data_IF_120993425155
#
_entry.id   IF_120993425155
#
_cell.length_a   1.000
_cell.length_b   1.000
_cell.length_c   1.000
_cell.angle_alpha   90.00
_cell.angle_beta   90.00
_cell.angle_gamma   90.00
#
_symmetry.space_group_name_H-M   'P 1'
#
loop_
_entity.id
_entity.type
_entity.pdbx_description
1 polymer ?
#
# COMPACT_ATOMS: atom_id res chain seq x y z
N UNK A 1 25.72 3.99 -15.63
CA UNK A 1 25.09 3.62 -14.43
C UNK A 1 23.68 3.62 -15.10
N UNK A 2 22.72 2.80 -14.38
CA UNK A 2 21.31 2.47 -15.03
C UNK A 2 20.57 3.61 -14.29
N UNK A 3 19.26 3.56 -14.78
CA UNK A 3 18.16 4.54 -13.90
C UNK A 3 16.87 3.94 -13.92
N UNK A 4 16.17 4.01 -13.26
CA UNK A 4 14.54 3.60 -13.63
C UNK A 4 13.76 4.76 -13.58
N UNK A 5 12.98 5.28 -14.32
CA UNK A 5 12.25 6.50 -14.57
C UNK A 5 10.74 6.09 -14.10
N UNK A 6 9.90 6.31 -12.77
CA UNK A 6 8.67 5.79 -13.40
C UNK A 6 7.83 7.43 -13.14
N UNK A 7 6.41 7.16 -13.06
CA UNK A 7 5.58 8.20 -12.54
C UNK A 7 5.89 8.37 -10.98
N UNK A 8 5.63 9.63 -10.68
CA UNK A 8 5.37 10.04 -9.07
C UNK A 8 4.02 9.75 -9.16
N UNK A 9 3.36 9.24 -7.48
CA UNK A 9 2.42 8.89 -6.83
C UNK A 9 2.37 9.63 -5.80
N UNK A 10 1.44 10.16 -5.37
CA UNK A 10 1.38 11.30 -4.20
C UNK A 10 2.22 10.55 -3.01
N UNK A 11 1.39 9.15 -2.41
CA UNK A 11 2.04 8.95 -1.22
C UNK A 11 1.55 7.17 -1.13
N UNK A 12 2.01 7.24 0.02
CA UNK A 12 1.93 5.31 0.15
C UNK A 12 0.91 4.80 1.16
N UNK A 13 0.28 3.88 1.21
CA UNK A 13 -0.31 2.92 2.64
C UNK A 13 0.06 3.14 3.97
N UNK A 14 1.70 3.30 3.95
CA UNK A 14 2.05 3.52 4.59
C UNK A 14 1.83 4.58 5.43
N UNK A 15 2.25 5.81 4.84
CA UNK A 15 1.88 7.57 4.81
C UNK A 15 0.51 7.99 5.71
N UNK A 16 -0.45 6.86 5.21
CA UNK A 16 -1.77 6.79 5.65
C UNK A 16 -2.31 6.07 6.82
N UNK A 17 -1.29 5.15 6.98
CA UNK A 17 -0.99 4.33 8.87
C UNK A 17 -0.53 5.45 9.13
N UNK A 18 0.62 5.75 9.33
CA UNK A 18 1.36 6.63 10.08
C UNK A 18 -0.14 8.19 10.38
N UNK A 19 -0.35 8.50 9.32
CA UNK A 19 -1.79 9.57 9.42
C UNK A 19 -2.71 9.48 10.55
N UNK A 20 -3.28 7.85 10.13
CA UNK A 20 -4.28 7.72 11.20
C UNK A 20 -3.93 6.45 11.36
N UNK A 21 -3.41 6.43 12.77
CA UNK A 21 -2.79 5.32 14.15
C UNK A 21 -4.21 4.37 14.30
N UNK A 22 -5.51 4.61 14.47
CA UNK A 22 -5.88 3.47 14.75
C UNK A 22 -6.65 3.01 13.91
N UNK A 23 -5.93 3.05 12.00
CA UNK A 23 -6.59 2.67 10.89
C UNK A 23 -7.42 3.76 10.21
N UNK A 24 -7.89 2.90 8.78
CA UNK A 24 -8.34 3.75 8.25
C UNK A 24 -9.92 3.37 8.15
N UNK A 25 -10.95 4.35 7.43
CA UNK A 25 -12.14 3.78 7.31
C UNK A 25 -12.62 2.50 6.23
N UNK A 26 -13.79 2.05 7.11
CA UNK A 26 -13.73 0.52 6.30
C UNK A 26 -14.17 0.43 5.14
N UNK A 27 -14.93 1.68 4.31
CA UNK A 27 -14.98 1.59 2.91
C UNK A 27 -13.90 2.34 1.82
N UNK A 28 -12.44 2.90 2.75
CA UNK A 28 -11.62 3.09 1.95
C UNK A 28 -10.80 2.32 2.50
N UNK A 29 -10.38 1.39 2.95
CA UNK A 29 -9.99 -0.02 3.27
C UNK A 29 -10.69 -0.84 2.08
N UNK A 30 -11.87 -0.97 1.91
CA UNK A 30 -12.82 -2.30 0.76
C UNK A 30 -12.27 -1.15 -0.33
N UNK A 31 -12.19 0.32 -0.82
CA UNK A 31 -11.39 0.18 -2.17
C UNK A 31 -10.29 0.08 -2.28
N UNK A 32 -9.31 0.72 -1.54
CA UNK A 32 -7.81 0.40 -1.57
C UNK A 32 -7.72 -2.02 -1.96
N UNK A 33 -7.82 -2.67 -0.74
CA UNK A 33 -7.85 -3.53 -1.04
C UNK A 33 -8.49 -4.36 -2.34
N UNK A 34 -10.05 -3.72 -3.14
CA UNK A 34 -10.29 -4.14 -4.39
C UNK A 34 -9.36 -3.84 -5.28
N UNK A 35 -8.50 -2.35 -4.84
CA UNK A 35 -7.85 -2.15 -6.46
C UNK A 35 -5.99 -3.24 -6.31
N UNK A 36 -5.67 -3.84 -4.83
CA UNK A 36 -4.81 -4.36 -4.63
C UNK A 36 -4.90 -5.57 -5.26
N UNK A 37 -6.09 -6.21 -4.62
CA UNK A 37 -6.05 -7.57 -5.20
C UNK A 37 -6.15 -7.68 -6.35
N UNK A 38 -7.27 -6.59 -7.31
CA UNK A 38 -7.11 -6.24 -9.09
C UNK A 38 -5.09 -6.31 -9.33
N UNK A 39 -4.58 -5.37 -8.71
CA UNK A 39 -3.57 -5.56 -9.01
C UNK A 39 -2.63 -6.44 -9.18
N UNK A 40 -2.50 -6.93 -7.87
CA UNK A 40 -1.80 -8.61 -7.81
C UNK A 40 -2.36 -9.23 -8.61
N UNK A 41 -3.62 -9.61 -8.79
CA UNK A 41 -4.62 -10.33 -9.94
C UNK A 41 -4.03 -10.44 -11.61
N UNK A 42 -3.66 -9.12 -11.34
CA UNK A 42 -2.92 -9.08 -13.08
C UNK A 42 -1.64 -9.43 -13.22
N UNK A 43 -0.85 -9.23 -12.19
CA UNK A 43 0.53 -10.33 -12.26
C UNK A 43 0.43 -11.81 -12.17
N UNK A 44 0.10 -11.95 -11.21
CA UNK A 44 -1.12 -13.57 -11.22
C UNK A 44 -1.34 -13.80 -12.50
N UNK A 45 -1.51 -13.16 -13.60
CA UNK A 45 -2.32 -13.83 -14.87
C UNK A 45 -1.47 -13.51 -15.43
N UNK A 46 -0.05 -13.01 -15.08
CA UNK A 46 0.95 -12.91 -16.46
C UNK A 46 2.13 -14.18 -15.40
N UNK A 47 1.65 -14.92 -14.47
CA UNK A 47 3.01 -15.62 -14.25
C UNK A 47 3.71 -14.98 -13.09
N UNK A 48 3.93 -13.31 -12.83
CA UNK A 48 4.52 -12.77 -11.77
C UNK A 48 4.29 -13.48 -10.39
N UNK A 49 4.57 -13.30 -9.46
CA UNK A 49 4.86 -13.01 -8.22
C UNK A 49 5.12 -11.87 -7.58
N UNK A 50 4.26 -11.47 -6.76
CA UNK A 50 5.28 -10.20 -6.36
C UNK A 50 6.07 -10.09 -5.28
N UNK A 51 5.42 -10.68 -4.17
CA UNK A 51 6.37 -11.15 -3.21
C UNK A 51 6.56 -9.82 -2.09
N UNK A 52 6.61 -8.67 -2.14
CA UNK A 52 6.93 -7.51 -1.57
C UNK A 52 5.53 -6.67 -1.04
N UNK A 53 4.19 -7.41 -0.99
CA UNK A 53 3.52 -6.99 -0.93
C UNK A 53 3.17 -6.18 0.75
N UNK A 54 3.30 -5.18 0.67
CA UNK A 54 3.17 -4.21 2.40
C UNK A 54 2.86 -2.65 1.96
N UNK A 55 2.71 -2.11 2.70
CA UNK A 55 2.26 -0.59 2.99
C UNK A 55 3.02 0.26 2.26
N UNK A 56 4.21 0.25 2.59
CA UNK A 56 5.10 0.68 1.52
C UNK A 56 5.47 0.70 0.00
N UNK A 57 4.84 -0.46 -0.29
CA UNK A 57 4.94 -0.61 -1.95
C UNK A 57 3.84 -0.48 -2.49
N UNK A 58 2.63 -0.25 -1.78
CA UNK A 58 1.31 0.63 -2.23
C UNK A 58 1.10 2.07 -2.12
N UNK A 59 1.02 2.73 -3.63
CA UNK A 59 1.43 3.86 -3.68
C UNK A 59 0.06 4.53 -4.06
N UNK A 60 -0.61 5.37 -3.48
CA UNK A 60 -2.09 6.06 -3.59
C UNK A 60 -1.68 7.15 -3.97
N UNK A 61 -2.48 7.88 -5.41
CA UNK A 61 -2.67 8.83 -6.00
C UNK A 61 -3.51 9.99 -5.22
N UNK A 62 -3.79 10.88 -5.48
CA UNK A 62 -4.52 12.34 -4.32
C UNK A 62 -6.13 11.43 -5.16
N UNK A 63 -6.75 10.87 -6.06
CA UNK A 63 -7.80 10.57 -6.52
C UNK A 63 -8.37 9.21 -5.84
N UNK A 64 -7.20 8.71 -4.96
CA UNK A 64 -7.21 7.18 -4.08
C UNK A 64 -7.21 6.42 -5.20
N UNK A 65 -6.14 6.48 -6.31
CA UNK A 65 -6.03 5.21 -7.30
C UNK A 65 -4.66 4.85 -6.66
N UNK A 66 -5.10 3.34 -6.76
CA UNK A 66 -3.90 2.22 -6.59
C UNK A 66 -2.79 2.05 -7.03
N UNK A 67 -1.45 2.43 -7.11
CA UNK A 67 -0.45 1.77 -7.99
C UNK A 67 0.39 0.85 -7.29
N UNK A 68 0.50 -0.40 -7.31
CA UNK A 68 2.09 -1.43 -6.77
C UNK A 68 2.83 -1.11 -7.11
N UNK A 69 4.25 -1.27 -6.84
CA UNK A 69 5.84 -0.54 -7.20
C UNK A 69 6.66 -1.88 -6.20
N UNK A 70 8.06 -1.50 -6.41
CA UNK A 70 9.21 -2.49 -6.05
C UNK A 70 8.92 -3.90 -6.52
N UNK A 71 8.74 -4.08 -7.74
CA UNK A 71 8.73 -5.17 -8.25
C UNK A 71 10.88 -5.76 -8.26
N UNK A 72 11.21 -5.63 -7.42
CA UNK A 72 12.45 -5.86 -7.70
C UNK A 72 12.77 -6.97 -6.85
N UNK A 73 12.04 -8.13 -5.81
CA UNK A 73 11.59 -9.27 -5.44
C UNK A 73 10.73 -10.23 -6.22
N UNK A 74 10.18 -9.76 -7.40
CA UNK A 74 8.92 -9.91 -8.09
C UNK A 74 9.81 -11.15 -9.12
N UNK A 75 9.10 -12.54 -9.16
CA UNK A 75 9.18 -13.82 -10.09
C UNK A 75 8.55 -14.19 -10.81
N UNK A 76 9.81 -14.73 -12.16
CA UNK A 76 8.68 -15.64 -12.50
C UNK A 76 8.79 -16.56 -11.98
N UNK A 77 7.40 -17.60 -12.47
CA UNK A 77 7.42 -19.26 -11.91
C UNK A 77 8.17 -20.10 -12.68
N UNK A 78 8.91 -19.80 -13.61
CA UNK A 78 9.49 -20.31 -14.34
C UNK A 78 11.13 -20.16 -14.23
N UNK A 79 11.73 -19.37 -13.38
CA UNK A 79 13.05 -19.42 -13.07
C UNK A 79 13.57 -20.15 -11.94
N UNK A 80 14.40 -21.21 -12.61
CA UNK A 80 14.89 -22.13 -11.10
C UNK A 80 16.26 -21.21 -10.92
N UNK A 81 16.91 -21.18 -9.62
CA UNK A 81 18.24 -20.79 -8.97
C UNK A 81 18.64 -20.06 -9.06
N UNK A 82 17.88 -18.93 -9.22
CA UNK A 82 18.80 -17.04 -8.18
C UNK A 82 18.51 -17.64 -7.01
N UNK A 83 19.99 -17.06 -6.36
CA UNK A 83 20.20 -16.91 -5.15
C UNK A 83 19.40 -16.04 -4.28
N UNK A 84 19.06 -16.52 -3.29
CA UNK A 84 17.93 -15.74 -2.42
C UNK A 84 18.99 -14.80 -1.83
N UNK A 85 19.03 -13.34 -1.82
CA UNK A 85 19.87 -12.36 -1.15
C UNK A 85 19.32 -12.41 0.04
N UNK A 86 19.94 -12.37 1.40
CA UNK A 86 19.95 -12.22 2.85
C UNK A 86 19.20 -10.84 2.94
N UNK A 87 17.90 -10.57 3.72
CA UNK A 87 17.33 -10.00 3.48
C UNK A 87 17.17 -8.68 4.76
N UNK A 88 17.29 -7.31 4.30
CA UNK A 88 16.87 -6.24 5.61
C UNK A 88 15.68 -6.11 5.06
N UNK A 89 14.23 -6.53 4.89
CA UNK A 89 13.67 -5.72 4.67
C UNK A 89 12.51 -6.44 5.76
N UNK A 90 11.19 -5.47 5.85
CA UNK A 90 9.97 -6.20 7.13
C UNK A 90 9.27 -7.49 6.36
N UNK A 91 9.30 -8.22 7.35
CA UNK A 91 9.64 -9.37 7.29
C UNK A 91 7.92 -10.00 7.89
N UNK A 92 7.49 -9.14 8.18
CA UNK A 92 5.59 -8.95 8.82
C UNK A 92 5.20 -9.68 8.14
N UNK A 93 5.16 -9.29 6.04
CA UNK A 93 3.90 -9.59 5.54
C UNK A 93 4.50 -11.06 4.98
N UNK A 94 5.47 -11.87 5.26
CA UNK A 94 6.08 -12.96 5.08
C UNK A 94 4.81 -14.44 5.22
N UNK A 95 4.51 -15.21 4.43
CA UNK A 95 3.86 -15.95 4.38
C UNK A 95 4.82 -17.38 5.04
N UNK A 96 4.37 -18.53 6.15
CA UNK A 96 5.11 -19.48 6.35
C UNK A 96 6.22 -20.29 5.66
N UNK A 97 5.74 -20.24 4.60
CA UNK A 97 6.55 -21.35 3.97
C UNK A 97 7.59 -20.76 3.29
N UNK A 98 8.01 -18.96 3.64
CA UNK A 98 8.98 -18.38 2.99
C UNK A 98 9.83 -18.25 4.14
N UNK A 99 9.27 -18.02 5.10
CA UNK A 99 10.07 -18.44 6.53
C UNK A 99 10.67 -19.53 6.95
N UNK A 100 10.11 -20.95 6.18
CA UNK A 100 10.82 -21.98 6.49
C UNK A 100 12.03 -22.52 5.59
N UNK A 101 12.01 -21.42 4.58
CA UNK A 101 12.64 -21.39 3.37
C UNK A 101 12.25 -23.01 2.45
N UNK A 102 11.04 -23.07 1.95
CA UNK A 102 10.54 -23.55 1.09
C UNK A 102 10.88 -22.84 -0.17
N UNK A 103 11.23 -23.66 -1.34
CA UNK A 103 12.03 -22.79 -2.86
C UNK A 103 10.82 -23.03 -3.71
N UNK A 104 9.47 -24.06 -3.39
CA UNK A 104 8.39 -24.61 -4.10
C UNK A 104 7.27 -23.78 -3.21
N UNK A 105 7.37 -21.86 -3.29
CA UNK A 105 6.62 -21.23 -3.12
C UNK A 105 5.87 -20.65 -4.81
N UNK A 106 4.42 -19.86 -4.39
CA UNK A 106 3.68 -19.17 -5.45
C UNK A 106 3.03 -18.49 -5.33
N UNK A 107 1.88 -18.30 -5.85
CA UNK A 107 1.33 -16.66 -5.89
C UNK A 107 0.37 -16.73 -4.54
N UNK A 108 0.42 -17.90 -3.91
CA UNK A 108 -0.09 -17.67 -2.72
C UNK A 108 0.83 -17.21 -1.65
N UNK A 109 1.95 -16.58 -1.66
CA UNK A 109 2.86 -15.59 -0.88
C UNK A 109 1.99 -14.44 -0.91
N UNK A 110 1.40 -13.79 -1.88
CA UNK A 110 0.89 -12.60 -2.32
C UNK A 110 -0.55 -12.31 -1.74
N UNK A 111 -0.99 -13.22 -1.72
CA UNK A 111 -2.64 -13.60 -1.21
C UNK A 111 -2.39 -13.61 0.72
N UNK A 112 -1.34 -14.09 1.18
CA UNK A 112 -0.82 -13.95 2.22
C UNK A 112 -0.74 -12.71 3.10
N UNK A 113 0.23 -12.26 2.07
CA UNK A 113 0.72 -10.83 2.26
C UNK A 113 -0.71 -10.10 2.55
N UNK A 114 -1.99 -10.11 1.30
CA UNK A 114 -2.89 -9.48 1.41
C UNK A 114 -3.67 -9.76 2.77
N UNK A 115 -3.97 -10.36 3.31
CA UNK A 115 -4.74 -11.24 4.56
C UNK A 115 -4.07 -10.47 5.53
N UNK A 116 -2.60 -10.27 5.65
CA UNK A 116 -1.89 -9.06 6.37
C UNK A 116 -2.38 -7.53 6.45
N UNK A 117 -2.01 -7.48 5.23
CA UNK A 117 -2.66 -6.05 5.02
C UNK A 117 -3.93 -5.55 5.57
N UNK A 118 -5.14 -6.42 5.23
CA UNK A 118 -6.34 -6.14 5.58
C UNK A 118 -6.42 -5.74 7.49
N UNK A 119 -6.13 -6.40 7.92
CA UNK A 119 -6.37 -6.10 9.47
C UNK A 119 -5.44 -4.51 9.67
N UNK A 120 -4.13 -4.96 9.05
CA UNK A 120 -3.42 -3.77 9.26
C UNK A 120 -3.72 -2.05 9.52
N UNK A 121 -4.62 -2.05 8.02
CA UNK A 121 -5.51 -0.74 7.50
C UNK A 121 -6.25 -0.71 7.97
N UNK A 122 -7.66 -1.09 8.94
CA UNK A 122 -8.60 -1.28 9.68
C UNK A 122 -7.95 -1.25 10.96
N UNK A 123 -6.84 -1.68 11.93
CA UNK A 123 -6.40 -0.77 13.02
C UNK A 123 -5.19 -0.44 12.91
N UNK A 124 -4.32 0.29 12.61
CA UNK A 124 -3.17 0.82 12.21
C UNK A 124 -2.20 0.09 12.64
N UNK A 125 -2.15 -1.65 13.38
CA UNK A 125 -1.36 -2.62 13.63
C UNK A 125 -0.68 -3.07 12.66
N UNK A 126 0.15 -3.79 12.79
CA UNK A 126 0.55 -4.78 11.75
C UNK A 126 0.35 -6.51 12.37
N UNK A 127 0.11 -7.19 11.76
CA UNK A 127 -0.99 -8.33 12.06
C UNK A 127 0.55 -9.49 12.78
N UNK A 128 1.78 -9.16 12.62
CA UNK A 128 2.65 -10.10 12.93
C UNK A 128 3.93 -9.50 12.85
N UNK A 129 4.31 -8.98 13.64
CA UNK A 129 5.46 -7.99 14.36
C UNK A 129 6.78 -8.27 14.44
N UNK A 130 7.39 -9.53 13.91
CA UNK A 130 8.24 -10.45 14.49
C UNK A 130 9.57 -9.67 13.88
N UNK A 131 10.20 -9.81 15.09
CA UNK A 131 11.69 -9.58 15.03
C UNK A 131 13.06 -10.22 14.32
N UNK A 132 12.61 -11.55 14.35
CA UNK A 132 13.51 -12.74 13.24
C UNK A 132 12.40 -13.47 12.69
N UNK A 133 12.59 -14.31 11.98
CA UNK A 133 12.44 -15.39 11.21
C UNK A 133 11.29 -16.47 12.24
N UNK A 134 12.51 -16.69 13.39
CA UNK A 134 11.38 -17.01 14.86
C UNK A 134 10.71 -16.85 15.32
N UNK A 135 10.60 -15.78 15.36
CA UNK A 135 10.04 -14.85 16.56
C UNK A 135 8.02 -14.29 15.20
N UNK A 136 8.91 -14.39 13.79
CA UNK A 136 7.94 -14.05 12.62
C UNK A 136 6.59 -15.53 13.10
N UNK A 137 7.46 -16.73 12.87
CA UNK A 137 6.91 -18.04 13.11
C UNK A 137 5.77 -17.93 14.53
N UNK A 138 6.66 -17.68 15.71
CA UNK A 138 5.76 -17.49 16.76
C UNK A 138 4.32 -16.61 16.65
N UNK A 139 4.34 -15.38 16.08
CA UNK A 139 3.25 -14.95 16.19
C UNK A 139 2.44 -15.28 15.18
N UNK A 140 2.32 -15.47 14.60
CA UNK A 140 1.34 -16.31 13.23
C UNK A 140 1.14 -18.13 13.89
N UNK A 141 2.04 -18.56 14.79
CA UNK A 141 1.19 -20.01 15.66
C UNK A 141 0.67 -19.50 16.17
N UNK A 142 1.12 -18.96 17.01
CA UNK A 142 -0.17 -18.22 18.29
C UNK A 142 -1.52 -17.69 17.85
N UNK A 143 -1.67 -17.08 16.62
CA UNK A 143 -2.77 -16.69 16.14
C UNK A 143 -4.24 -17.83 15.27
N UNK A 144 -2.51 -18.77 14.67
CA UNK A 144 -3.19 -19.71 13.26
C UNK A 144 -3.31 -21.12 14.36
N UNK A 145 -2.41 -21.47 15.01
CA UNK A 145 -2.33 -22.31 15.05
C UNK A 145 -0.67 -23.56 14.79
N UNK A 146 -0.54 -24.56 14.72
CA UNK A 146 1.04 -25.09 13.97
C UNK A 146 0.80 -25.14 13.27
N UNK A 147 2.03 -25.21 12.19
CA UNK A 147 2.69 -25.28 10.42
C UNK A 147 2.03 -26.84 10.34
N UNK A 148 1.92 -26.74 9.24
CA UNK A 148 1.46 -28.04 8.42
C UNK A 148 2.53 -28.73 8.25
N UNK A 149 2.74 -30.15 8.53
CA UNK A 149 3.66 -31.15 8.53
C UNK A 149 4.75 -30.92 7.74
N UNK A 150 4.74 -30.61 6.16
CA UNK A 150 5.92 -30.06 5.29
C UNK A 150 6.68 -29.24 5.74
N UNK A 151 6.12 -27.92 5.96
CA UNK A 151 6.35 -26.96 6.79
C UNK A 151 7.35 -26.81 8.14
N UNK A 152 7.29 -27.51 8.85
CA UNK A 152 7.73 -28.58 10.10
C UNK A 152 8.75 -29.31 9.80
N UNK A 153 8.95 -29.78 8.61
CA UNK A 153 10.35 -30.69 8.03
C UNK A 153 10.78 -29.88 7.63
N UNK A 154 10.38 -28.78 6.61
CA UNK A 154 11.30 -27.98 6.16
C UNK A 154 12.35 -27.34 7.33
N UNK A 155 11.66 -26.34 8.12
CA UNK A 155 12.38 -25.89 8.90
C UNK A 155 13.12 -26.58 9.61
N UNK A 156 12.90 -27.83 10.55
CA UNK A 156 14.42 -28.86 10.94
C UNK A 156 15.28 -28.92 9.99
N UNK A 157 14.95 -29.10 8.73
CA UNK A 157 15.94 -29.75 7.98
C UNK A 157 16.90 -28.79 7.29
N UNK A 158 16.36 -27.14 7.72
CA UNK A 158 17.13 -25.96 7.09
C UNK A 158 18.20 -25.57 7.99
N UNK A 159 19.68 -25.67 7.24
CA UNK A 159 20.43 -25.19 8.53
C UNK A 159 20.86 -24.18 9.00
N UNK A 160 20.05 -22.77 8.36
CA UNK A 160 19.76 -21.64 8.96
C UNK A 160 19.36 -22.09 10.59
N UNK A 161 18.26 -22.84 10.78
CA UNK A 161 17.54 -22.90 12.12
C UNK A 161 18.21 -24.19 12.80
N UNK A 162 19.32 -24.91 12.65
CA UNK A 162 20.16 -25.48 13.09
C UNK A 162 19.99 -25.59 14.68
N UNK A 163 19.59 -25.93 15.77
CA UNK A 163 19.75 -25.79 17.12
C UNK A 163 18.15 -25.20 17.43
N UNK A 164 17.36 -24.58 17.00
CA UNK A 164 16.80 -23.79 17.00
C UNK A 164 15.43 -24.34 17.31
N UNK A 165 14.43 -24.82 17.48
CA UNK A 165 12.89 -25.48 18.20
C UNK A 165 12.21 -24.46 17.38
N UNK A 166 10.47 -25.32 16.80
CA UNK A 166 9.33 -24.28 16.45
C UNK A 166 9.11 -23.73 18.14
N UNK A 167 8.36 -22.71 17.62
CA UNK A 167 7.60 -22.24 19.55
C UNK A 167 6.80 -23.06 19.74
N UNK A 168 6.19 -23.19 21.15
CA UNK A 168 5.79 -24.29 21.30
C UNK A 168 4.32 -23.61 22.05
N UNK A 169 2.89 -23.25 21.43
CA UNK A 169 2.04 -22.38 21.62
C UNK A 169 1.25 -23.05 22.40
N UNK A 170 1.24 -22.53 24.16
CA UNK A 170 0.24 -23.09 24.95
C UNK A 170 -1.28 -22.46 24.74
N UNK A 171 -1.61 -21.62 24.49
CA UNK A 171 -2.50 -20.82 24.42
C UNK A 171 -2.96 -19.90 22.90
N UNK A 172 -4.34 -20.55 22.04
CA UNK A 172 -4.14 -19.80 20.94
C UNK A 172 -4.85 -18.38 21.11
N UNK A 173 -4.46 -17.15 19.99
CA UNK A 173 -5.27 -16.08 20.14
C UNK A 173 -5.73 -16.19 18.83
N UNK A 174 -6.68 -16.24 18.85
CA UNK A 174 -7.75 -16.57 16.97
C UNK A 174 -7.88 -14.77 16.43
N UNK A 175 -7.68 -14.32 15.09
CA UNK A 175 -8.12 -13.51 14.51
C UNK A 175 -9.36 -12.80 15.75
N UNK A 176 -10.07 -13.38 15.85
CA UNK A 176 -11.32 -13.18 16.26
C UNK A 176 -11.81 -12.43 17.31
N UNK A 177 -10.24 -13.26 18.13
CA UNK A 177 -10.62 -12.94 19.68
C UNK A 177 -9.99 -11.49 19.80
N UNK A 178 -8.67 -11.57 19.21
CA UNK A 178 -7.36 -10.10 18.98
C UNK A 178 -8.46 -9.15 18.41
N UNK A 179 -9.34 -9.23 17.23
CA UNK A 179 -9.91 -7.97 16.48
C UNK A 179 -11.66 -8.29 16.83
N UNK A 180 -12.16 -8.05 18.23
CA UNK A 180 -13.61 -8.25 18.06
C UNK A 180 -14.23 -7.32 17.72
N UNK A 181 -13.67 -5.89 17.63
CA UNK A 181 -14.17 -5.35 16.59
C UNK A 181 -14.52 -4.89 15.16
N UNK A 182 -13.74 -5.72 14.78
CA UNK A 182 -13.81 -5.97 13.32
C UNK A 182 -15.12 -6.72 12.57
N UNK A 183 -15.48 -6.37 11.24
CA UNK A 183 -17.09 -7.16 10.93
C UNK A 183 -16.92 -8.95 10.40
N UNK A 184 -17.54 -9.36 10.99
CA UNK A 184 -17.24 -10.47 10.14
C UNK A 184 -16.94 -11.05 9.14
N UNK A 185 -17.24 -10.59 8.19
CA UNK A 185 -16.99 -10.53 6.64
C UNK A 185 -15.25 -9.82 6.44
N UNK A 186 -14.96 -9.18 7.69
CA UNK A 186 -13.67 -8.74 7.73
C UNK A 186 -12.91 -9.90 8.05
N UNK A 187 -12.96 -10.65 9.26
CA UNK A 187 -12.40 -11.45 9.79
C UNK A 187 -12.49 -12.91 9.00
N UNK A 188 -13.55 -12.94 8.40
CA UNK A 188 -13.45 -14.45 7.16
C UNK A 188 -13.05 -14.17 5.81
N UNK A 189 -12.70 -12.75 5.43
CA UNK A 189 -11.97 -12.64 4.19
C UNK A 189 -9.98 -12.62 4.75
N UNK A 190 -9.80 -12.18 6.04
CA UNK A 190 -8.61 -12.90 6.29
C UNK A 190 -8.04 -14.02 6.63
N UNK A 191 -8.92 -14.58 7.30
CA UNK A 191 -8.79 -15.82 7.42
C UNK A 191 -8.64 -16.78 6.57
N UNK A 192 -9.65 -16.74 5.09
CA UNK A 192 -9.19 -17.21 3.93
C UNK A 192 -7.69 -16.96 3.23
N UNK A 193 -7.26 -16.21 3.57
CA UNK A 193 -6.43 -15.31 3.32
C UNK A 193 -5.03 -16.01 3.89
N UNK A 194 -5.26 -16.14 5.32
CA UNK A 194 -4.39 -16.70 5.83
C UNK A 194 -4.17 -18.38 6.45
N UNK A 195 -4.50 -18.99 5.47
CA UNK A 195 -4.29 -20.51 5.55
C UNK A 195 -2.66 -21.06 5.56
N UNK A 196 -2.47 -21.80 6.67
CA UNK A 196 -1.34 -22.34 6.35
C UNK A 196 -0.62 -23.11 5.78
N UNK A 197 -1.78 -23.69 5.08
CA UNK A 197 -1.60 -24.38 3.83
C UNK A 197 -1.43 -23.87 2.71
N UNK A 198 -0.75 -23.18 1.69
CA UNK A 198 -0.57 -22.34 0.81
C UNK A 198 -1.55 -22.82 -0.26
N UNK A 199 -1.79 -24.14 -0.16
CA UNK A 199 -2.94 -24.40 -1.32
C UNK A 199 -4.34 -24.46 -1.29
N UNK A 200 -4.80 -24.32 0.10
CA UNK A 200 -6.01 -23.76 0.82
C UNK A 200 -6.45 -21.99 0.38
N UNK A 201 -5.32 -21.45 0.33
CA UNK A 201 -5.52 -20.00 0.09
C UNK A 201 -6.19 -19.69 -1.33
N UNK A 202 -7.46 -18.83 -1.34
CA UNK A 202 -7.69 -18.56 -2.79
C UNK A 202 -7.23 -17.82 -3.54
N UNK A 203 -7.64 -17.89 -5.06
CA UNK A 203 -6.77 -16.91 -5.87
C UNK A 203 -7.53 -15.36 -6.17
N UNK A 204 -6.71 -14.62 -6.07
CA UNK A 204 -7.03 -13.43 -6.58
C UNK A 204 -8.35 -12.94 -6.70
N UNK A 205 -9.10 -13.40 -8.66
CA UNK A 205 -10.35 -13.36 -8.75
C UNK A 205 -11.28 -14.13 -7.66
N UNK A 206 -11.31 -14.96 -6.61
CA UNK A 206 -12.12 -16.00 -5.64
C UNK A 206 -12.37 -14.61 -4.76
N UNK A 207 -11.11 -14.17 -4.48
CA UNK A 207 -11.02 -12.51 -3.20
C UNK A 207 -12.03 -11.52 -3.44
N UNK A 208 -12.32 -11.37 -4.73
CA UNK A 208 -12.73 -10.73 -5.18
C UNK A 208 -14.61 -10.73 -5.48
N UNK A 209 -15.08 -11.82 -5.09
CA UNK A 209 -15.96 -12.74 -4.85
C UNK A 209 -16.87 -12.77 -3.51
N UNK A 210 -15.78 -12.57 -2.55
CA UNK A 210 -16.22 -12.45 -1.16
C UNK A 210 -16.96 -11.26 -0.52
N UNK A 211 -17.61 -11.91 0.50
CA UNK A 211 -18.85 -11.23 0.90
C UNK A 211 -18.11 -9.45 1.29
N UNK A 212 -17.14 -9.49 1.27
CA UNK A 212 -16.56 -8.04 1.67
C UNK A 212 -16.87 -7.02 0.42
N UNK A 213 -16.99 -7.77 -0.81
CA UNK A 213 -16.72 -6.91 -1.85
C UNK A 213 -18.12 -6.74 -2.79
N UNK A 214 -19.03 -8.21 -2.60
CA UNK A 214 -20.09 -8.41 -3.29
C UNK A 214 -21.58 -8.24 -2.29
N UNK A 215 -21.60 -7.68 -1.38
CA UNK A 215 -22.23 -7.44 -0.81
C UNK A 215 -23.04 -5.95 -0.56
N UNK A 216 -24.10 -5.55 -0.79
CA UNK A 216 -24.34 -4.27 -0.73
C UNK A 216 -24.48 -3.92 -2.52
N UNK A 217 -23.61 -4.14 -3.41
CA UNK A 217 -23.54 -4.27 -4.86
C UNK A 217 -22.38 -3.29 -5.14
N UNK A 218 -21.65 -3.33 -3.90
CA UNK A 218 -19.92 -2.41 -3.87
C UNK A 218 -19.19 -2.69 -4.91
N UNK A 219 -18.62 -3.59 -5.40
CA UNK A 219 -18.49 -4.38 -6.55
C UNK A 219 -18.59 -3.23 -7.89
N UNK A 220 -19.59 -3.80 -7.76
CA UNK A 220 -20.36 -3.09 -9.64
C UNK A 220 -20.24 -1.37 -9.41
N UNK A 221 -20.67 -1.01 -8.37
CA UNK A 221 -20.64 0.77 -8.03
C UNK A 221 -19.00 1.37 -8.49
N UNK A 222 -18.55 0.52 -7.85
CA UNK A 222 -16.77 0.86 -7.51
C UNK A 222 -16.16 0.63 -8.66
N UNK A 223 -16.43 -0.37 -9.45
CA UNK A 223 -16.18 -0.41 -10.68
C UNK A 223 -16.17 0.47 -11.75
N UNK A 224 -17.42 0.96 -11.95
CA UNK A 224 -18.00 2.53 -12.42
C UNK A 224 -17.00 3.86 -11.69
N UNK A 225 -17.16 3.78 -10.73
CA UNK A 225 -16.51 4.92 -9.92
C UNK A 225 -15.14 5.02 -10.41
N UNK A 226 -14.64 3.94 -10.48
CA UNK A 226 -12.80 3.51 -10.92
C UNK A 226 -12.31 3.88 -11.74
N UNK A 227 -13.31 3.37 -13.00
CA UNK A 227 -13.07 4.18 -14.55
C UNK A 227 -13.44 5.46 -14.41
N UNK A 228 -13.66 5.94 -14.00
CA UNK A 228 -14.09 7.53 -13.88
C UNK A 228 -12.97 8.44 -13.56
N UNK A 229 -12.43 7.71 -12.38
CA UNK A 229 -11.47 8.18 -11.59
C UNK A 229 -10.04 8.37 -12.39
N UNK A 230 -9.97 6.70 -13.04
CA UNK A 230 -8.94 6.41 -14.12
C UNK A 230 -8.46 7.76 -15.14
N UNK A 231 -10.22 7.91 -16.00
CA UNK A 231 -10.12 8.74 -17.26
C UNK A 231 -9.97 10.44 -16.44
N UNK A 232 -10.47 10.78 -15.46
CA UNK A 232 -9.96 12.17 -15.15
C UNK A 232 -8.77 12.17 -14.79
N UNK A 233 -7.91 11.12 -14.49
CA UNK A 233 -6.29 11.15 -13.57
C UNK A 233 -5.93 11.08 -14.71
N UNK A 234 -5.77 10.67 -16.44
CA UNK A 234 -5.34 10.64 -17.49
C UNK A 234 -5.64 12.07 -17.97
N UNK A 235 -6.74 12.81 -17.84
CA UNK A 235 -6.99 14.14 -18.43
C UNK A 235 -6.25 15.21 -18.20
N UNK A 236 -6.05 15.13 -16.31
CA UNK A 236 -5.17 16.09 -15.24
C UNK A 236 -3.89 15.59 -15.67
N UNK A 237 -3.16 14.83 -16.40
CA UNK A 237 -1.67 14.23 -16.53
C UNK A 237 -1.69 14.48 -17.85
N UNK A 238 -2.21 15.13 -18.78
CA UNK A 238 -1.85 15.73 -20.17
C UNK A 238 -1.23 17.05 -20.40
N UNK A 239 0.38 17.45 -20.51
CA UNK A 239 0.33 18.67 -20.61
C UNK A 239 -0.90 19.64 -21.33
N UNK A 240 -1.11 20.72 -20.50
CA UNK A 240 -2.24 21.70 -21.63
C UNK A 240 -1.99 22.46 -22.00
N UNK A 241 -1.55 21.98 -23.55
CA UNK A 241 -0.99 23.17 -24.74
C UNK A 241 -1.39 24.26 -24.22
N UNK A 242 -0.01 25.21 -24.32
CA UNK A 242 -1.04 26.87 -24.37
C UNK A 242 -1.73 27.21 -25.12
N UNK A 243 -3.09 27.40 -24.79
CA UNK A 243 -3.82 28.00 -25.86
C UNK A 243 -3.18 29.49 -26.09
N UNK A 244 -2.56 29.11 -27.57
CA UNK A 244 -2.15 30.74 -28.24
C UNK A 244 -3.11 30.72 -28.48
N UNK A 245 -3.89 32.20 -28.18
CA UNK A 245 -4.88 32.90 -28.66
C UNK A 245 -3.74 33.79 -29.51
N UNK A 246 -4.69 33.38 -31.00
CA UNK A 246 -4.11 33.95 -31.92
C UNK A 246 -5.40 34.30 -32.77
N UNK A 247 -5.79 35.58 -31.95
CA UNK A 247 -6.54 37.13 -33.09
C UNK A 247 -5.33 37.25 -33.29
N UNK A 248 -4.64 37.36 -34.21
CA UNK A 248 -4.72 38.34 -35.24
C UNK A 248 -4.02 37.54 -36.59
N UNK A 249 -4.94 38.51 -37.61
CA UNK A 249 -4.68 37.77 -39.39
C UNK A 249 -3.47 38.81 -39.94
N UNK A 250 -3.08 38.15 -40.81
CA UNK A 250 -2.06 38.55 -41.93
C UNK A 250 -1.36 39.52 -42.50
N UNK A 251 0.20 38.47 -42.26
CA UNK A 251 0.88 38.93 -43.78
C UNK A 251 1.90 38.49 -43.83
N UNK A 252 2.00 37.64 -44.79
CA UNK A 252 3.80 37.76 -45.91
C UNK A 252 4.60 36.84 -45.40
N UNK A 253 5.21 35.66 -45.24
CA UNK A 253 5.31 35.13 -46.79
C UNK A 253 7.62 34.47 -46.63
N UNK A 254 7.45 33.49 -47.24
CA UNK A 254 8.54 32.85 -47.95
C UNK A 254 9.85 33.17 -47.09
N UNK A 255 10.05 31.75 -46.18
CA UNK A 255 11.06 31.31 -47.10
C UNK A 255 11.91 30.17 -46.26
N UNK A 256 11.58 28.63 -46.60
CA UNK A 256 12.06 27.64 -46.81
C UNK A 256 13.91 27.71 -46.94
N UNK A 257 14.47 27.81 -46.59
CA UNK A 257 15.56 26.85 -46.38
C UNK A 257 16.66 26.62 -45.18
N UNK A 258 17.40 24.94 -45.26
CA UNK A 258 17.97 24.15 -44.44
C UNK A 258 19.01 24.50 -44.28
N UNK A 259 19.83 24.86 -42.94
CA UNK A 259 21.25 23.83 -42.45
C UNK A 259 22.55 24.77 -42.93
N UNK A 260 23.17 25.59 -42.70
CA UNK A 260 24.54 24.85 -42.15
C UNK A 260 25.44 25.36 -40.70
N UNK A 261 26.31 24.70 -40.08
CA UNK A 261 26.80 24.84 -38.76
C UNK A 261 27.93 25.59 -39.81
N UNK A 262 28.93 26.37 -39.13
CA UNK A 262 30.52 26.96 -38.71
C UNK A 262 30.54 27.60 -37.58
N UNK A 263 31.81 27.27 -36.92
CA UNK A 263 32.46 27.76 -35.71
C UNK A 263 33.26 29.28 -35.79
N UNK A 264 32.97 29.72 -34.51
CA UNK A 264 33.56 30.48 -34.54
C UNK A 264 34.06 30.54 -33.09
N UNK A 265 35.43 29.75 -32.63
CA UNK A 265 35.99 30.00 -30.77
C UNK A 265 36.31 31.37 -30.37
N UNK A 266 35.95 31.52 -29.19
CA UNK A 266 37.21 32.62 -28.37
C UNK A 266 36.58 33.17 -27.41
N UNK A 267 37.31 32.56 -26.63
CA UNK A 267 37.70 33.17 -24.80
C UNK A 267 37.41 34.91 -24.71
N UNK A 268 36.77 35.42 -23.52
CA UNK A 268 37.55 35.78 -22.34
C UNK A 268 36.58 36.63 -21.50
N UNK A 269 36.71 36.08 -19.85
CA UNK A 269 36.66 37.23 -18.68
C UNK A 269 35.70 38.61 -18.93
N UNK A 270 34.89 38.23 -17.48
CA UNK A 270 34.52 39.28 -16.51
C UNK A 270 33.90 40.61 -16.84
N UNK A 271 32.39 40.60 -16.26
CA UNK A 271 32.04 41.78 -14.84
C UNK A 271 31.13 41.86 -14.49
N UNK A 272 30.67 41.72 -13.05
CA UNK A 272 30.31 41.77 -11.73
C UNK A 272 29.00 42.67 -12.16
N UNK A 273 27.56 42.37 -11.61
CA UNK A 273 27.06 43.46 -11.26
C UNK A 273 25.59 43.02 -10.84
N UNK A 274 25.55 42.57 -9.15
CA UNK A 274 24.45 42.42 -8.61
C UNK A 274 23.66 42.76 -8.54
N UNK A 275 22.60 41.99 -8.98
CA UNK A 275 20.86 42.66 -8.08
C UNK A 275 20.53 41.38 -7.56
N UNK A 276 19.24 41.87 -6.52
CA UNK A 276 18.59 41.03 -5.28
C UNK A 276 17.74 39.87 -5.70
N UNK A 277 18.01 38.60 -5.54
CA UNK A 277 17.26 37.41 -5.39
C UNK A 277 16.49 37.19 -3.79
N UNK A 278 15.24 37.42 -3.82
CA UNK A 278 14.35 37.56 -2.76
C UNK A 278 14.19 35.63 -2.31
N UNK A 279 14.55 35.18 -1.07
CA UNK A 279 14.09 34.21 -1.05
C UNK A 279 12.98 33.81 -1.22
N UNK A 280 12.02 32.95 -1.51
CA UNK A 280 10.68 32.18 -1.58
C UNK A 280 11.50 30.49 -0.71
N UNK A 281 10.70 30.68 0.29
CA UNK A 281 11.10 29.24 0.95
C UNK A 281 10.24 27.76 0.47
N UNK A 282 10.77 27.05 0.38
CA UNK A 282 9.90 25.54 -0.18
C UNK A 282 8.76 25.31 1.19
N UNK A 283 8.49 25.74 1.81
CA UNK A 283 7.23 25.77 2.62
C UNK A 283 5.86 26.66 2.28
N UNK A 284 6.33 27.09 1.09
CA UNK A 284 4.65 27.85 0.88
C UNK A 284 3.85 26.99 -0.18
N UNK A 285 4.92 26.12 -1.11
CA UNK A 285 4.41 25.28 -2.65
C UNK A 285 3.36 23.92 -1.87
N UNK A 286 4.49 23.47 -1.08
CA UNK A 286 3.89 21.99 -0.19
C UNK A 286 2.30 22.64 0.53
N UNK A 287 2.33 23.67 1.21
CA UNK A 287 0.94 24.17 2.05
C UNK A 287 -0.48 24.13 0.92
N UNK A 288 -0.12 24.68 -0.69
CA UNK A 288 -0.69 24.74 -1.41
C UNK A 288 -1.37 24.02 -1.62
N UNK A 289 -0.42 22.71 -2.74
CA UNK A 289 -0.87 21.65 -2.59
C UNK A 289 -2.02 20.49 -2.21
N UNK A 290 -1.44 20.56 -0.59
CA UNK A 290 -2.05 19.50 0.53
C UNK A 290 -3.08 20.09 0.78
N UNK A 291 -3.69 21.48 0.69
CA UNK A 291 -5.22 22.47 0.95
C UNK A 291 -6.04 22.03 -0.26
N UNK A 292 -5.66 21.84 -1.46
CA UNK A 292 -6.35 21.42 -2.78
C UNK A 292 -6.65 19.87 -1.81
N UNK A 293 -6.20 18.84 -1.43
CA UNK A 293 -6.14 17.44 -1.13
C UNK A 293 -7.06 17.32 -0.41
N UNK A 294 -7.13 17.86 0.63
CA UNK A 294 -7.82 17.98 1.94
C UNK A 294 -9.30 17.88 1.44
N UNK A 295 -9.24 19.19 0.60
CA UNK A 295 -11.01 19.49 0.08
C UNK A 295 -11.46 18.41 -0.91
N UNK A 296 -10.98 17.53 -0.99
CA UNK A 296 -11.33 16.28 -1.66
C UNK A 296 -12.19 15.60 -0.70
N UNK A 297 -11.52 15.15 0.60
CA UNK A 297 -12.04 14.29 1.62
C UNK A 297 -13.25 14.87 2.66
N UNK A 298 -13.93 15.93 2.33
CA UNK A 298 -14.84 15.94 3.01
C UNK A 298 -15.92 16.57 2.43
N UNK A 299 -16.41 16.00 1.53
CA UNK A 299 -17.53 16.08 0.41
C UNK A 299 -17.88 14.43 0.67
N UNK A 300 -18.86 14.05 1.50
CA UNK A 300 -19.89 13.44 1.16
C UNK A 300 -20.69 13.14 2.72
N UNK A 301 -21.15 13.70 3.25
CA UNK A 301 -22.59 13.23 4.24
C UNK A 301 -23.38 14.38 5.05
N UNK A 302 -24.08 14.89 4.38
CA UNK A 302 -25.50 15.48 5.56
C UNK A 302 -26.62 14.72 5.95
N UNK A 303 -26.04 14.83 7.06
CA UNK A 303 -27.38 13.60 8.00
C UNK A 303 -27.71 14.12 9.47
N UNK A 304 -28.67 15.15 9.52
CA UNK A 304 -29.00 15.23 10.61
C UNK A 304 -28.83 14.68 12.13
N UNK A 305 -28.27 15.37 13.13
CA UNK A 305 -29.10 14.35 14.20
C UNK A 305 -28.32 15.93 15.40
N UNK A 306 -29.37 15.84 16.74
CA UNK A 306 -29.45 16.90 17.34
C UNK A 306 -28.33 17.00 18.52
N UNK A 307 -28.02 18.22 18.80
CA UNK A 307 -27.37 18.69 19.93
C UNK A 307 -27.95 18.77 20.99
N UNK A 308 -26.76 17.63 21.90
CA UNK A 308 -27.58 18.08 23.51
C UNK A 308 -26.24 18.25 24.52
N UNK A 309 -26.02 19.37 24.69
CA UNK A 309 -24.96 20.37 26.03
C UNK A 309 -24.27 18.91 27.05
N UNK A 310 -23.23 18.85 27.05
CA UNK A 310 -22.91 18.13 28.36
C UNK A 310 -21.90 19.18 29.44
N UNK A 311 -22.36 19.39 30.56
CA UNK A 311 -21.53 20.55 31.58
C UNK A 311 -20.60 19.41 32.74
N UNK A 312 -19.48 20.25 31.98
CA UNK A 312 -18.67 19.63 33.31
C UNK A 312 -18.23 20.34 34.57
N UNK A 313 -18.18 19.42 35.42
CA UNK A 313 -17.92 19.82 36.99
C UNK A 313 -16.94 18.56 37.66
N UNK A 314 -15.99 19.81 37.81
CA UNK A 314 -15.02 19.06 38.81
C UNK A 314 -15.43 18.93 40.13
N UNK A 315 -14.98 17.44 40.52
CA UNK A 315 -14.98 17.08 42.03
C UNK A 315 -13.75 16.69 42.82
N UNK A 316 -13.80 17.80 44.00
CA UNK A 316 -12.81 18.18 44.84
C UNK A 316 -13.71 17.76 46.18
N UNK A 317 -13.06 17.21 47.22
CA UNK A 317 -13.25 16.64 48.68
C UNK A 317 -13.71 14.85 48.82
N UNK A 318 -12.82 14.02 49.43
CA UNK A 318 -12.61 14.24 50.60
C UNK A 318 -13.74 13.70 51.59
N UNK A 319 -13.46 13.28 52.70
CA UNK A 319 -14.08 12.18 54.23
C UNK A 319 -14.88 11.43 53.73
N UNK A 320 -14.44 9.91 54.34
CA UNK A 320 -14.73 9.15 55.78
C UNK A 320 -15.91 9.10 56.39
N UNK A 321 -15.69 7.48 56.78
CA UNK A 321 -16.54 6.81 57.48
C UNK A 321 -17.41 5.98 57.84
N UNK A 322 -17.27 5.24 58.39
CA UNK A 322 -18.15 3.72 58.76
C UNK A 322 -18.95 3.13 58.29
N UNK A 323 -19.46 1.57 57.86
CA UNK A 323 -19.02 0.70 59.20
C UNK A 323 -18.61 -0.77 58.81
#
# INVERSE_FOLDING_TARGET
RWYLVFEFVDHTVLDDLEMFPNGLDYNRVRKYLFQIIKGVGFCHSHNIIHRDIKPENILVSCSGIIKLCDFGFARTLAAPGEVYTDYVATRWYRAPELLVGDIKYGKAVDVWAIGCLVTEMLTGEPLFPGDSDIDQLYHIMKSLGNLIPKHQELFYKNPLFAGVRLPEIKELEPLEKRYSKLSIAVIEFAKQCLQTNPEKRPSCNELLQCNLFSRDGFAERFVQEFKIKIQKEKEHSLPKKPKTNKKDKDDIGDERKMLLIQDLDVNSKLRDSKMFRMKVSKADILKSERSSCMSFLYDNSVGQFNTIPIYLKDSNSSLEFVK
#
